data_IF_614874242543
#
_entry.id   IF_614874242543
#
_cell.length_a   1.000
_cell.length_b   1.000
_cell.length_c   1.000
_cell.angle_alpha   90.00
_cell.angle_beta   90.00
_cell.angle_gamma   90.00
#
_symmetry.space_group_name_H-M   'P 1'
#
loop_
_entity.id
_entity.type
_entity.pdbx_description
1 polymer ?
#
# COMPACT_ATOMS: atom_id res chain seq x y z
N UNK A 1 4.67 3.49 14.43
CA UNK A 1 6.25 2.65 13.60
C UNK A 1 5.76 2.81 12.50
N UNK A 2 6.27 4.10 11.36
CA UNK A 2 5.99 4.35 10.32
C UNK A 2 7.28 3.84 9.65
N UNK A 3 6.98 3.30 8.61
CA UNK A 3 8.65 2.68 7.76
C UNK A 3 8.25 3.20 6.54
N UNK A 4 9.39 3.66 5.56
CA UNK A 4 9.63 3.93 4.08
C UNK A 4 10.28 2.79 3.36
N UNK A 5 9.43 2.31 2.56
CA UNK A 5 9.44 1.13 1.78
C UNK A 5 9.77 1.32 0.22
N UNK A 6 10.47 0.76 -0.01
CA UNK A 6 10.96 1.04 -1.66
C UNK A 6 9.75 0.87 -2.92
N UNK A 7 8.98 0.65 -3.70
CA UNK A 7 8.07 0.41 -4.56
C UNK A 7 8.28 -0.88 -5.40
N UNK A 8 10.06 -1.12 -5.96
CA UNK A 8 10.58 -2.38 -6.06
C UNK A 8 10.71 -3.57 -5.10
N UNK A 9 10.61 -3.08 -3.92
CA UNK A 9 10.16 -4.39 -3.20
C UNK A 9 8.91 -4.82 -2.52
N UNK A 10 7.85 -3.94 -3.57
CA UNK A 10 6.26 -4.63 -3.36
C UNK A 10 6.31 -5.82 -4.67
N UNK A 11 6.74 -7.19 -4.47
CA UNK A 11 6.52 -8.14 -5.27
C UNK A 11 5.09 -8.76 -5.56
N UNK A 12 4.32 -8.04 -4.67
CA UNK A 12 2.65 -8.80 -4.91
C UNK A 12 1.78 -7.96 -4.42
N UNK A 13 0.79 -8.06 -5.06
CA UNK A 13 -0.63 -7.28 -4.99
C UNK A 13 -1.18 -6.67 -3.00
N UNK A 14 -0.21 -5.56 -3.11
CA UNK A 14 -0.98 -5.28 -1.39
C UNK A 14 -1.69 -4.15 -1.74
N UNK A 15 -2.94 -3.95 -0.92
CA UNK A 15 -3.38 -3.15 -0.23
C UNK A 15 -2.95 -1.72 0.04
N UNK A 16 -2.82 -0.97 -0.84
CA UNK A 16 -2.28 0.22 -0.27
C UNK A 16 -3.84 1.38 -0.29
N UNK A 17 -3.66 1.97 0.97
CA UNK A 17 -4.62 3.01 1.03
C UNK A 17 -4.12 4.53 1.05
N UNK A 18 -4.75 5.16 0.29
CA UNK A 18 -4.44 6.52 -0.09
C UNK A 18 -4.07 6.72 1.21
N UNK A 19 -3.11 7.70 1.41
CA UNK A 19 -2.87 8.95 2.45
C UNK A 19 -3.95 10.17 1.72
N UNK A 20 -4.81 10.17 1.64
CA UNK A 20 -5.58 11.74 1.10
C UNK A 20 -5.34 12.74 2.69
N UNK A 21 -5.43 14.06 2.34
CA UNK A 21 -4.97 14.80 3.67
C UNK A 21 -6.48 14.99 4.45
N UNK A 22 -6.75 16.04 4.81
CA UNK A 22 -8.39 17.09 5.27
C UNK A 22 -9.57 16.45 4.10
N UNK A 23 -8.53 16.57 2.67
CA UNK A 23 -9.22 16.66 1.33
C UNK A 23 -8.96 15.51 0.54
N UNK A 24 -9.86 15.14 -0.28
CA UNK A 24 -9.43 14.06 -1.10
C UNK A 24 -9.10 15.18 -2.66
N UNK A 25 -8.37 15.28 -3.33
CA UNK A 25 -7.80 15.60 -4.63
C UNK A 25 -9.01 15.28 -5.50
N UNK A 26 -9.82 15.99 -5.79
CA UNK A 26 -10.87 16.25 -7.37
C UNK A 26 -10.49 15.26 -8.50
N UNK A 27 -9.11 16.36 -8.98
CA UNK A 27 -8.11 15.21 -10.27
C UNK A 27 -8.16 13.99 -10.00
N UNK A 28 -7.89 13.59 -8.80
CA UNK A 28 -8.16 12.39 -8.76
C UNK A 28 -8.98 11.12 -9.69
N UNK A 29 -8.44 10.28 -9.65
CA UNK A 29 -9.28 9.00 -11.11
C UNK A 29 -8.30 8.15 -10.81
N UNK A 30 -8.79 6.63 -11.20
CA UNK A 30 -8.50 4.90 -11.41
C UNK A 30 -6.72 5.23 -12.18
N UNK A 31 -6.69 5.83 -12.99
CA UNK A 31 -5.68 5.92 -14.45
C UNK A 31 -4.11 6.84 -13.27
N UNK A 32 -4.57 8.23 -12.82
CA UNK A 32 -3.59 9.27 -12.55
C UNK A 32 -3.63 9.07 -10.80
N UNK A 33 -4.40 8.37 -9.95
CA UNK A 33 -3.84 8.30 -8.43
C UNK A 33 -2.70 7.74 -7.80
N UNK A 34 -1.64 6.92 -9.12
CA UNK A 34 -0.59 6.56 -8.71
C UNK A 34 0.64 7.60 -8.61
N UNK A 35 0.05 8.07 -9.72
CA UNK A 35 1.42 9.79 -9.70
C UNK A 35 1.07 10.44 -8.74
N UNK A 36 -0.40 10.93 -8.61
CA UNK A 36 -0.33 11.98 -7.87
C UNK A 36 -0.71 11.80 -6.27
N UNK A 37 -0.88 10.38 -5.59
CA UNK A 37 -0.74 10.20 -4.46
C UNK A 37 0.99 9.73 -4.09
N UNK A 38 1.63 10.78 -3.55
CA UNK A 38 3.22 10.45 -2.71
C UNK A 38 3.14 9.63 -1.79
N UNK A 39 1.88 9.33 -1.09
CA UNK A 39 1.74 8.73 0.04
C UNK A 39 0.77 8.07 0.28
N UNK A 40 0.92 6.59 0.90
CA UNK A 40 0.36 5.95 1.17
C UNK A 40 0.36 4.95 2.66
N UNK A 41 -0.59 4.71 3.47
CA UNK A 41 -0.85 3.43 4.06
C UNK A 41 -0.52 2.63 3.94
N UNK A 42 -0.15 1.41 4.16
CA UNK A 42 0.12 0.12 4.49
C UNK A 42 -0.43 -0.85 5.53
N UNK A 43 -1.01 -1.17 5.50
CA UNK A 43 -1.83 -1.98 6.82
C UNK A 43 -1.56 -3.50 6.72
N UNK A 44 -0.87 -4.33 7.53
CA UNK A 44 -0.27 -5.32 7.35
C UNK A 44 -1.69 -6.03 7.68
N UNK A 45 -2.65 -5.80 8.08
CA UNK A 45 -4.03 -6.66 8.37
C UNK A 45 -5.11 -6.71 7.97
N UNK A 46 -5.03 -6.19 6.37
CA UNK A 46 -5.99 -5.72 5.86
C UNK A 46 -6.72 -7.12 5.31
N UNK A 47 -5.52 -7.91 4.56
CA UNK A 47 -5.75 -9.33 4.19
C UNK A 47 -4.58 -10.29 4.53
N UNK A 48 -4.64 -11.47 4.66
CA UNK A 48 -4.10 -12.77 5.11
C UNK A 48 -3.11 -12.83 4.31
N UNK A 49 -2.49 -12.63 3.38
CA UNK A 49 -1.35 -12.56 2.15
C UNK A 49 -0.48 -11.64 2.76
N UNK A 50 -0.86 -10.50 2.80
CA UNK A 50 -0.30 -8.62 3.12
C UNK A 50 0.24 -9.36 4.72
N UNK A 51 -0.27 -9.88 5.66
CA UNK A 51 -0.14 -10.06 7.19
C UNK A 51 0.77 -11.56 6.53
N UNK A 52 0.98 -12.49 6.31
CA UNK A 52 1.60 -13.50 6.00
C UNK A 52 3.00 -13.18 5.38
N UNK A 53 3.16 -12.36 4.30
CA UNK A 53 4.24 -11.37 3.82
C UNK A 53 5.01 -11.05 5.11
N UNK A 54 4.40 -9.69 5.84
CA UNK A 54 4.98 -8.63 6.39
C UNK A 54 5.01 -8.91 7.43
N UNK A 55 4.48 -9.93 8.57
CA UNK A 55 4.62 -9.98 9.49
C UNK A 55 5.00 -11.49 9.94
N UNK A 56 4.47 -12.52 9.22
CA UNK A 56 5.14 -13.65 9.75
C UNK A 56 6.33 -14.19 8.79
N UNK A 57 6.78 -13.09 7.98
CA UNK A 57 7.74 -13.23 6.89
C UNK A 57 7.70 -14.53 6.21
N UNK A 58 6.75 -14.91 5.45
CA UNK A 58 6.18 -15.89 4.92
C UNK A 58 6.17 -15.46 3.86
N UNK A 59 7.24 -16.04 2.70
CA UNK A 59 7.57 -15.04 1.38
C UNK A 59 6.66 -16.44 0.63
N UNK A 60 5.73 -16.25 -0.12
CA UNK A 60 5.08 -17.19 -1.11
C UNK A 60 3.55 -18.30 -0.22
N UNK A 61 3.14 -17.59 0.83
CA UNK A 61 1.68 -18.01 0.71
C UNK A 61 0.57 -18.12 -0.09
N UNK A 62 1.01 -18.95 -1.08
CA UNK A 62 0.17 -19.52 -1.60
C UNK A 62 1.08 -20.89 -2.72
#
# INVERSE_FOLDING_TARGET
>A
YAEIVALDRIVHNCHLILKWGSAVDSRWNDANVGELCKTFYLSAYVDVDTFCMLRCNQRGCV
#
